data_IF_013004567294
#
_entry.id   IF_013004567294
#
_cell.length_a   1.000
_cell.length_b   1.000
_cell.length_c   1.000
_cell.angle_alpha   90.00
_cell.angle_beta   90.00
_cell.angle_gamma   90.00
#
_symmetry.space_group_name_H-M   'P 1'
#
loop_
_entity.id
_entity.type
_entity.pdbx_description
1 polymer ?
#
# COMPACT_ATOMS: atom_id res chain seq x y z
N UNK A 1 32.72 2.09 -10.00
CA UNK A 1 31.99 1.34 -10.40
C UNK A 1 30.44 1.25 -9.78
N UNK A 2 29.05 1.56 -10.42
CA UNK A 2 28.29 0.65 -9.49
C UNK A 2 27.82 -0.12 -10.25
N UNK A 3 27.45 -1.71 -9.74
CA UNK A 3 27.40 -3.12 -9.77
C UNK A 3 26.09 -3.19 -10.62
N UNK A 4 25.45 -4.17 -11.10
CA UNK A 4 23.90 -4.22 -11.45
C UNK A 4 23.36 -4.55 -10.16
N UNK A 5 23.95 -5.11 -8.80
CA UNK A 5 23.50 -5.39 -7.99
C UNK A 5 22.64 -3.99 -7.22
N UNK A 6 23.61 -3.10 -7.52
CA UNK A 6 23.36 -1.40 -6.84
C UNK A 6 22.14 -0.62 -7.77
N UNK A 7 21.88 -1.54 -8.58
CA UNK A 7 21.02 -0.51 -9.84
C UNK A 7 19.81 -1.66 -8.66
N UNK A 8 19.29 -2.95 -9.01
CA UNK A 8 18.64 -3.37 -8.70
C UNK A 8 18.23 -3.32 -6.99
N UNK A 9 18.79 -2.71 -5.84
CA UNK A 9 18.81 -2.30 -4.61
C UNK A 9 17.82 -0.77 -4.96
N UNK A 10 18.32 0.15 -5.52
CA UNK A 10 18.00 1.26 -5.54
C UNK A 10 16.62 1.32 -6.11
N UNK A 11 16.66 0.21 -7.57
CA UNK A 11 15.19 -0.02 -8.11
C UNK A 11 14.24 -0.40 -6.39
N UNK A 12 14.19 -1.37 -5.80
CA UNK A 12 13.61 -2.11 -4.51
C UNK A 12 13.61 -1.62 -3.88
N UNK A 13 14.25 -0.19 -3.70
CA UNK A 13 13.75 0.82 -1.88
C UNK A 13 12.90 1.65 -3.04
N UNK A 14 12.77 2.20 -4.22
CA UNK A 14 12.06 3.23 -4.76
C UNK A 14 10.42 2.30 -4.74
N UNK A 15 10.72 1.51 -5.29
CA UNK A 15 9.23 0.23 -5.18
C UNK A 15 8.76 0.10 -4.03
N UNK A 16 9.83 -0.01 -2.85
CA UNK A 16 9.36 -0.13 -1.50
C UNK A 16 8.66 1.19 -0.93
N UNK A 17 9.13 1.69 -1.24
CA UNK A 17 8.43 3.51 -0.71
C UNK A 17 7.29 3.71 -0.97
N UNK A 18 7.16 3.16 -2.51
CA UNK A 18 6.14 3.64 -3.58
C UNK A 18 4.74 2.41 -3.01
N UNK A 19 5.49 1.24 -2.73
CA UNK A 19 3.94 0.28 -1.70
C UNK A 19 3.72 0.88 -0.68
N UNK A 20 4.62 1.12 -0.17
CA UNK A 20 4.50 1.95 1.09
C UNK A 20 3.47 3.32 1.55
N UNK A 21 3.57 3.76 0.71
CA UNK A 21 2.59 5.12 0.45
C UNK A 21 1.41 4.64 0.11
N UNK A 22 1.14 3.74 -1.11
CA UNK A 22 -0.03 3.51 -1.61
C UNK A 22 -0.60 2.95 -0.07
N UNK A 23 -0.46 2.17 0.76
CA UNK A 23 -0.30 1.38 1.75
C UNK A 23 -1.56 2.78 3.01
N UNK A 24 -0.29 3.45 2.93
CA UNK A 24 -0.64 4.71 3.52
C UNK A 24 -2.19 5.14 3.27
N UNK A 25 -1.92 5.46 1.82
CA UNK A 25 -3.65 5.79 1.52
C UNK A 25 -4.45 4.96 1.17
N UNK A 26 -4.54 3.58 1.43
CA UNK A 26 -5.55 2.77 1.26
C UNK A 26 -6.11 2.73 2.47
N UNK A 27 -5.12 2.65 3.75
CA UNK A 27 -5.89 2.67 5.36
C UNK A 27 -6.40 4.07 5.59
N UNK A 28 -5.86 5.16 4.87
CA UNK A 28 -6.41 6.58 5.40
C UNK A 28 -7.99 6.28 4.23
N UNK A 29 -7.94 6.00 3.48
CA UNK A 29 -9.52 5.75 2.68
C UNK A 29 -10.37 4.72 3.27
N UNK A 30 -9.87 3.74 3.93
CA UNK A 30 -10.46 2.39 4.64
C UNK A 30 -11.08 3.26 6.20
N UNK A 31 -10.19 4.24 6.86
CA UNK A 31 -10.35 4.59 8.30
C UNK A 31 -11.56 5.53 7.49
N UNK A 32 -11.21 6.50 6.56
CA UNK A 32 -12.60 7.51 6.20
C UNK A 32 -13.70 6.95 6.37
N UNK A 33 -13.99 5.45 5.56
CA UNK A 33 -14.88 5.16 5.20
C UNK A 33 -15.70 4.65 6.71
N UNK A 34 -15.06 3.84 7.78
CA UNK A 34 -15.33 3.87 9.15
C UNK A 34 -15.95 5.36 9.75
N UNK A 35 -14.76 6.07 9.61
CA UNK A 35 -15.00 7.43 10.72
C UNK A 35 -16.53 8.02 10.24
N UNK A 36 -16.28 8.46 8.91
CA UNK A 36 -17.12 9.00 8.54
C UNK A 36 -19.09 8.37 8.57
N UNK A 37 -19.44 7.61 8.52
CA UNK A 37 -20.93 7.06 9.07
C UNK A 37 -21.13 6.94 10.87
N UNK A 38 -19.71 7.29 11.15
CA UNK A 38 -19.94 7.32 12.90
C UNK A 38 -20.16 9.12 12.92
N UNK A 39 -19.54 9.78 12.30
CA UNK A 39 -19.84 11.50 12.36
C UNK A 39 -20.52 11.82 11.80
N UNK A 40 -20.85 11.22 10.96
CA UNK A 40 -22.47 11.90 10.15
C UNK A 40 -23.89 11.37 10.91
N UNK A 41 -25.01 12.09 11.02
CA UNK A 41 -26.16 11.88 11.31
C UNK A 41 -26.74 10.86 10.49
N UNK A 42 -27.38 10.03 10.55
CA UNK A 42 -27.64 8.80 10.35
C UNK A 42 -28.78 9.16 9.19
N UNK A 43 -29.14 10.58 8.18
CA UNK A 43 -30.24 10.73 7.57
C UNK A 43 -30.12 10.51 6.26
N UNK A 44 -28.84 9.92 5.57
CA UNK A 44 -28.94 8.71 3.99
C UNK A 44 -27.60 8.77 4.27
N UNK A 45 -27.97 7.01 4.12
CA UNK A 45 -26.18 6.11 3.79
C UNK A 45 -25.64 6.24 2.08
N UNK A 46 -24.83 7.00 2.39
CA UNK A 46 -23.98 7.39 1.04
C UNK A 46 -23.67 6.11 0.83
N UNK A 47 -23.48 6.10 -0.21
CA UNK A 47 -22.87 4.67 -1.13
C UNK A 47 -21.58 5.13 -1.65
N UNK A 48 -21.07 6.27 -1.35
CA UNK A 48 -19.69 6.73 -1.83
C UNK A 48 -18.79 6.03 -0.38
N UNK A 49 -19.32 5.82 0.48
CA UNK A 49 -18.71 5.25 1.86
C UNK A 49 -18.21 3.94 1.88
N UNK A 50 -19.06 3.18 0.75
CA UNK A 50 -19.08 1.55 0.44
C UNK A 50 -17.44 2.22 -0.36
N UNK A 51 -17.50 2.83 -1.41
CA UNK A 51 -16.77 3.00 -2.36
C UNK A 51 -15.43 3.34 -1.95
N UNK A 52 -15.60 4.48 -0.86
CA UNK A 52 -14.04 4.31 -0.24
C UNK A 52 -13.21 3.67 0.78
N UNK A 53 -14.51 2.29 0.84
CA UNK A 53 -13.63 1.34 1.85
C UNK A 53 -13.45 0.33 0.55
N UNK A 54 -13.87 0.01 -0.70
CA UNK A 54 -13.45 -0.87 -1.69
C UNK A 54 -12.49 -0.12 -2.28
N UNK A 55 -12.38 1.01 -2.63
CA UNK A 55 -10.80 1.52 -3.46
C UNK A 55 -9.51 1.30 -1.68
N UNK A 56 -9.60 1.57 -1.10
CA UNK A 56 -8.69 1.73 0.33
C UNK A 56 -8.53 0.45 0.18
N UNK A 57 -9.44 -0.65 0.33
CA UNK A 57 -8.93 -1.98 0.32
C UNK A 57 -8.33 -2.14 -0.97
N UNK A 58 -8.58 -2.49 -2.18
CA UNK A 58 -7.75 -2.41 -3.29
C UNK A 58 -6.38 -1.92 -3.28
N UNK A 59 -6.46 -0.12 -2.63
CA UNK A 59 -5.23 -0.23 -2.60
C UNK A 59 -4.12 -0.75 -1.89
N UNK A 60 -4.86 -1.51 -0.50
CA UNK A 60 -4.40 -1.93 0.36
C UNK A 60 -3.26 -3.29 0.01
N UNK A 61 -4.81 -3.79 -0.75
CA UNK A 61 -3.79 -5.07 -1.11
C UNK A 61 -2.86 -5.06 -2.25
N UNK A 62 -2.88 -4.12 -3.41
CA UNK A 62 -2.08 -3.64 -4.38
C UNK A 62 -0.43 -3.32 -3.61
N UNK A 63 -0.52 -2.53 -2.61
CA UNK A 63 0.59 -2.36 -2.27
C UNK A 63 1.42 -3.51 -1.43
N UNK A 64 0.17 -4.49 -0.28
CA UNK A 64 1.05 -5.73 -0.08
C UNK A 64 1.27 -6.56 -1.67
N UNK A 65 1.20 -7.09 -2.56
CA UNK A 65 1.25 -7.34 -3.72
C UNK A 65 1.79 -7.02 -4.20
N UNK A 66 2.83 -5.61 -4.75
CA UNK A 66 4.25 -5.03 -5.01
C UNK A 66 4.94 -5.37 -3.76
N UNK A 67 4.81 -5.70 -2.41
CA UNK A 67 6.37 -5.59 -1.59
C UNK A 67 6.40 -7.16 -1.83
N UNK A 68 5.05 -8.14 -1.87
CA UNK A 68 5.39 -9.71 -2.07
C UNK A 68 5.76 -9.92 -3.71
N UNK A 69 6.14 -9.39 -4.78
CA UNK A 69 7.02 -9.39 -5.68
C UNK A 69 8.42 -8.60 -5.66
N UNK A 70 8.99 -7.51 -5.02
CA UNK A 70 10.09 -7.59 -4.61
C UNK A 70 10.67 -8.50 -4.73
N UNK A 71 12.09 -8.48 -5.84
CA UNK A 71 13.14 -9.65 -5.81
C UNK A 71 13.60 -9.84 -4.34
N UNK A 72 13.57 -10.74 -3.60
CA UNK A 72 14.67 -10.72 -2.46
C UNK A 72 16.06 -11.04 -2.97
N UNK A 73 17.06 -9.70 -2.31
CA UNK A 73 18.46 -10.17 -2.61
C UNK A 73 18.92 -11.29 -1.76
N UNK A 74 19.44 -12.35 -2.53
CA UNK A 74 19.74 -13.69 -2.18
C UNK A 74 21.07 -13.08 -0.44
N UNK A 75 20.57 -13.35 0.43
CA UNK A 75 21.32 -12.95 1.54
C UNK A 75 22.55 -14.30 1.27
N UNK A 76 23.48 -13.46 1.09
CA UNK A 76 24.97 -14.34 0.82
C UNK A 76 25.16 -15.16 2.24
N UNK A 77 24.72 -16.42 2.46
CA UNK A 77 24.89 -17.06 3.42
C UNK A 77 26.45 -17.35 3.23
N UNK A 78 27.63 -16.48 4.28
CA UNK A 78 28.56 -16.66 4.46
C UNK A 78 28.95 -18.39 4.90
N UNK A 79 29.41 -19.24 3.66
CA UNK A 79 30.06 -20.34 3.92
C UNK A 79 31.47 -20.42 3.92
#
# INVERSE_FOLDING_TARGET
MQTERDKLVAFNERVKLFAGFLNAIGLGLIGFAVLRPLTETPSNPTWAVVWWGVIGLAMHAVSHYILGRLRKEMKHDPV
#
